data_IF_719230090588
#
_entry.id   IF_719230090588
#
_cell.length_a   1.000
_cell.length_b   1.000
_cell.length_c   1.000
_cell.angle_alpha   90.00
_cell.angle_beta   90.00
_cell.angle_gamma   90.00
#
_symmetry.space_group_name_H-M   'P 1'
#
loop_
_entity.id
_entity.type
_entity.pdbx_description
1 polymer ?
#
# COMPACT_ATOMS: atom_id res chain seq x y z
N UNK A 1 -13.49 -1.12 13.59
CA UNK A 1 -13.71 -1.12 11.75
C UNK A 1 -12.52 -1.63 11.45
N UNK A 2 -12.36 -2.39 10.31
CA UNK A 2 -11.72 -2.75 9.57
C UNK A 2 -10.76 -1.98 8.31
N UNK A 3 -9.77 -2.05 8.65
CA UNK A 3 -9.02 -0.44 7.65
C UNK A 3 -8.51 -2.01 6.10
N UNK A 4 -8.73 -1.66 4.88
CA UNK A 4 -8.12 -2.01 3.98
C UNK A 4 -7.80 -1.04 3.04
N UNK A 5 -6.33 -1.85 1.97
CA UNK A 5 -5.90 -1.04 1.52
C UNK A 5 -6.73 -0.64 0.45
N UNK A 6 -6.60 0.68 0.13
CA UNK A 6 -7.29 1.09 -1.24
C UNK A 6 -6.98 1.45 -2.78
N UNK A 7 -7.58 0.25 -3.20
CA UNK A 7 -6.95 0.36 -4.84
C UNK A 7 -6.22 1.26 -5.68
N UNK A 8 -5.03 1.69 -6.35
CA UNK A 8 -4.52 2.41 -6.56
C UNK A 8 -5.86 2.91 -8.40
N UNK A 9 -5.66 4.31 -8.36
CA UNK A 9 -6.64 4.80 -9.23
C UNK A 9 -5.85 4.48 -10.86
N UNK A 10 -4.80 4.15 -10.95
CA UNK A 10 -3.93 4.06 -11.92
C UNK A 10 -3.33 2.70 -12.13
N UNK A 11 -2.81 2.01 -13.62
CA UNK A 11 -1.83 1.40 -13.45
C UNK A 11 -0.36 1.70 -12.65
N UNK A 12 0.06 0.47 -12.51
CA UNK A 12 1.52 0.86 -11.56
C UNK A 12 2.36 0.87 -12.41
N UNK A 13 2.63 1.51 -13.41
CA UNK A 13 3.48 2.29 -13.97
C UNK A 13 3.62 3.57 -14.46
N UNK A 14 2.07 4.26 -14.60
CA UNK A 14 1.95 5.19 -14.17
C UNK A 14 2.61 6.50 -14.33
N UNK A 15 3.55 6.50 -13.11
CA UNK A 15 4.19 7.51 -12.90
C UNK A 15 5.27 7.72 -13.07
N UNK A 16 6.02 6.56 -14.06
CA UNK A 16 7.32 6.57 -14.42
C UNK A 16 7.68 7.56 -15.98
N UNK A 17 8.71 8.23 -15.40
CA UNK A 17 10.32 7.64 -15.09
C UNK A 17 10.45 8.40 -14.01
N UNK A 18 9.63 9.30 -12.76
CA UNK A 18 9.71 10.03 -12.10
C UNK A 18 9.75 9.03 -10.59
N UNK A 19 8.89 8.03 -10.92
CA UNK A 19 8.44 6.89 -9.99
C UNK A 19 8.25 5.49 -10.47
N UNK A 20 9.70 4.83 -10.47
CA UNK A 20 9.39 3.78 -11.15
C UNK A 20 8.43 2.72 -10.48
N UNK A 21 8.36 1.46 -11.70
CA UNK A 21 7.13 0.53 -11.05
C UNK A 21 7.71 -0.41 -9.59
N UNK A 22 9.36 -0.23 -9.53
CA UNK A 22 9.23 -1.44 -8.47
C UNK A 22 9.45 -0.19 -7.24
N UNK A 23 9.57 0.92 -7.13
CA UNK A 23 9.17 1.74 -6.08
C UNK A 23 7.76 1.70 -5.20
N UNK A 24 6.71 1.80 -7.12
CA UNK A 24 5.25 1.34 -6.62
C UNK A 24 5.13 -0.03 -5.82
N UNK A 25 6.17 -1.16 -6.30
CA UNK A 25 5.36 -2.40 -6.02
C UNK A 25 6.01 -2.63 -4.74
N UNK A 26 7.24 -2.04 -4.36
CA UNK A 26 7.77 -2.01 -2.83
C UNK A 26 6.75 -1.18 -1.90
N UNK A 27 6.54 0.02 -2.37
CA UNK A 27 5.86 1.08 -1.31
C UNK A 27 3.92 0.87 -1.12
N UNK A 28 3.61 0.28 -2.35
CA UNK A 28 1.91 0.49 -2.04
C UNK A 28 1.61 -1.76 -1.88
N UNK A 29 2.53 -2.09 -2.31
CA UNK A 29 2.28 -3.87 -2.62
C UNK A 29 2.93 -4.37 -0.68
N UNK A 30 4.09 -3.68 -0.59
CA UNK A 30 4.63 -3.87 0.51
C UNK A 30 4.36 -3.25 1.60
N UNK A 31 5.25 -2.02 1.85
CA UNK A 31 4.76 -1.30 2.83
C UNK A 31 3.43 -0.54 3.66
N UNK A 32 2.95 -0.02 2.44
CA UNK A 32 1.25 -0.11 2.91
C UNK A 32 0.41 -1.11 3.23
N UNK A 33 0.72 -1.93 2.32
CA UNK A 33 -0.41 -3.22 2.70
C UNK A 33 0.24 -3.75 4.40
N UNK A 34 1.79 -4.27 5.21
CA UNK A 34 1.74 -4.01 5.91
C UNK A 34 1.65 -3.03 7.25
N UNK A 35 1.47 -1.89 6.65
CA UNK A 35 0.65 -0.54 7.67
C UNK A 35 -1.19 -1.19 7.73
N UNK A 36 -1.50 -1.43 7.12
CA UNK A 36 -3.19 -1.84 6.98
C UNK A 36 -3.59 -3.36 7.98
N UNK A 37 -2.08 -4.06 7.60
CA UNK A 37 -2.48 -5.59 7.93
C UNK A 37 -1.95 -5.13 9.43
N UNK A 38 -0.80 -4.64 9.99
CA UNK A 38 -0.93 -3.80 11.36
C UNK A 38 -1.91 -3.39 12.57
N UNK A 39 -2.63 -2.55 11.61
CA UNK A 39 -3.52 -1.33 12.01
C UNK A 39 -4.90 -2.69 13.05
N UNK A 40 -4.88 -3.55 12.54
CA UNK A 40 -5.62 -4.79 12.89
C UNK A 40 -5.64 -4.52 14.39
N UNK A 41 -4.59 -4.97 14.75
CA UNK A 41 -3.83 -5.19 16.31
C UNK A 41 -4.10 -4.03 17.48
N UNK A 42 -4.37 -2.98 16.99
CA UNK A 42 -4.66 -1.64 17.69
C UNK A 42 -5.85 -2.05 18.65
N UNK A 43 -6.23 -3.31 19.18
CA UNK A 43 -7.60 -3.47 19.52
C UNK A 43 -8.30 -4.39 20.41
N UNK A 44 -7.06 -5.05 20.25
CA UNK A 44 -6.72 -5.76 21.77
C UNK A 44 -5.94 -5.89 22.77
N UNK A 45 -5.88 -4.65 23.33
CA UNK A 45 -5.00 -4.23 24.58
C UNK A 45 -6.12 -3.63 25.70
#
# INVERSE_FOLDING_TARGET
MIHQLPKLNFIIDALAPIISKQTLEFHYGKHHQAYVNNSRYAKVM
#
